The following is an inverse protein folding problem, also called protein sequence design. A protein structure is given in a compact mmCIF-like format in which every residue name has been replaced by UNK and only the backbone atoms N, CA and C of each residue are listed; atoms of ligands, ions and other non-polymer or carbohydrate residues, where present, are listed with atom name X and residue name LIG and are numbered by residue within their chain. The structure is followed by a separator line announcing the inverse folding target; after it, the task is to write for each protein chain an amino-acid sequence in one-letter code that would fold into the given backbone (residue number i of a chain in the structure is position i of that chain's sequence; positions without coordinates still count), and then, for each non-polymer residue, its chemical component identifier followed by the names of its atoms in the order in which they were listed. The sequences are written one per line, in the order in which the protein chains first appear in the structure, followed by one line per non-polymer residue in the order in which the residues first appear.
data_IF_932658049762
#
_entry.id   IF_932658049762
#
_cell.length_a   1.000
_cell.length_b   1.000
_cell.length_c   1.000
_cell.angle_alpha   90.00
_cell.angle_beta   90.00
_cell.angle_gamma   90.00
#
_symmetry.space_group_name_H-M   'P 1'
#
loop_
_entity.id
_entity.type
_entity.pdbx_description
1 polymer ?
#
# COMPACT_ATOMS: atom_id res chain seq x y z
N UNK A 1 -6.21 -12.16 -10.16
CA UNK A 1 -7.04 -11.59 -9.31
C UNK A 1 -7.19 -10.46 -10.32
N UNK A 2 -8.74 -10.18 -10.14
CA UNK A 2 -9.64 -9.16 -10.71
C UNK A 2 -9.59 -7.86 -9.81
N UNK A 3 -9.31 -7.11 -10.64
CA UNK A 3 -9.73 -5.82 -9.39
C UNK A 3 -10.86 -5.49 -8.36
N UNK A 4 -11.20 -5.69 -7.02
CA UNK A 4 -12.88 -5.30 -6.60
C UNK A 4 -13.18 -3.99 -7.12
N UNK A 5 -14.03 -3.58 -7.74
CA UNK A 5 -15.35 -3.04 -7.91
C UNK A 5 -14.83 -1.60 -6.69
N UNK A 6 -14.76 -0.41 -6.83
CA UNK A 6 -15.09 0.67 -6.30
C UNK A 6 -16.21 0.55 -4.65
N UNK A 7 -16.02 0.50 -3.69
CA UNK A 7 -17.10 0.16 -2.75
C UNK A 7 -16.43 0.97 -1.38
N UNK A 8 -16.51 1.99 -1.25
CA UNK A 8 -15.76 3.16 0.10
C UNK A 8 -16.66 2.37 1.44
N UNK A 9 -17.97 1.87 1.55
CA UNK A 9 -18.77 1.18 2.53
C UNK A 9 -17.81 -0.28 2.67
N UNK A 10 -17.65 -0.76 2.08
CA UNK A 10 -16.43 -2.26 1.89
C UNK A 10 -15.41 -2.04 3.34
N UNK A 11 -14.46 -0.75 2.69
CA UNK A 11 -13.80 -0.87 4.05
C UNK A 11 -13.88 -0.05 4.97
N UNK A 12 -15.17 0.71 5.13
CA UNK A 12 -15.31 0.90 6.24
C UNK A 12 -15.80 -0.17 7.39
N UNK A 13 -16.89 -0.68 6.26
CA UNK A 13 -17.80 -2.54 6.97
C UNK A 13 -16.38 -2.66 7.65
N UNK A 14 -15.29 -3.25 6.73
CA UNK A 14 -14.30 -4.19 7.39
C UNK A 14 -13.42 -3.57 8.39
N UNK A 15 -13.48 -2.51 8.77
CA UNK A 15 -12.33 -1.47 9.50
C UNK A 15 -13.30 -1.93 10.88
N UNK A 16 -14.46 -1.61 11.34
CA UNK A 16 -15.37 -2.26 11.55
C UNK A 16 -15.38 -3.38 12.50
N UNK A 17 -14.62 -4.42 12.02
CA UNK A 17 -14.44 -5.69 12.10
C UNK A 17 -13.96 -6.11 13.06
N UNK A 18 -12.11 -5.33 13.20
CA UNK A 18 -11.45 -5.38 13.81
C UNK A 18 -11.87 -5.18 15.16
N UNK A 19 -11.89 -6.49 15.81
CA UNK A 19 -11.46 -6.48 17.21
C UNK A 19 -10.99 -5.61 18.14
N UNK A 20 -9.69 -5.75 17.80
CA UNK A 20 -8.66 -5.09 18.50
C UNK A 20 -8.87 -3.36 18.51
N UNK A 21 -9.14 -2.95 19.33
CA UNK A 21 -9.23 -1.22 19.00
C UNK A 21 -8.17 -0.46 18.79
N UNK A 22 -6.44 -1.05 18.95
CA UNK A 22 -5.32 -0.44 19.07
C UNK A 22 -5.21 -0.92 17.26
N UNK A 23 -5.48 -1.87 16.57
CA UNK A 23 -5.20 -2.06 15.10
C UNK A 23 -6.10 -1.42 14.53
N UNK A 24 -8.07 -1.46 14.93
CA UNK A 24 -8.77 -0.46 14.37
C UNK A 24 -8.18 0.72 14.68
N UNK A 25 -7.14 1.38 15.33
CA UNK A 25 -7.15 2.99 15.25
C UNK A 25 -5.83 2.42 14.04
N UNK A 26 -4.92 2.18 14.57
CA UNK A 26 -3.69 1.94 13.63
C UNK A 26 -4.23 2.00 11.59
N UNK A 27 -4.92 0.97 11.52
CA UNK A 27 -5.50 0.85 10.41
C UNK A 27 -6.38 2.30 9.59
N UNK A 28 -7.22 2.81 10.65
CA UNK A 28 -7.55 4.23 10.17
C UNK A 28 -6.30 5.48 9.97
N UNK A 29 -5.77 5.40 11.02
CA UNK A 29 -4.40 6.02 10.42
C UNK A 29 -3.81 6.00 9.72
N UNK A 30 -3.48 4.75 9.14
CA UNK A 30 -2.78 4.01 7.64
C UNK A 30 -3.91 4.63 6.64
N UNK A 31 -5.18 4.19 6.90
CA UNK A 31 -6.07 4.85 5.29
C UNK A 31 -6.01 6.24 5.31
N UNK A 32 -6.01 7.11 5.81
CA UNK A 32 -5.85 8.44 6.19
C UNK A 32 -4.29 8.66 5.57
N UNK A 33 -3.33 7.90 6.20
CA UNK A 33 -1.78 8.53 5.14
C UNK A 33 -2.21 7.88 3.92
N UNK A 34 -2.48 6.93 3.63
CA UNK A 34 -2.41 5.88 1.69
C UNK A 34 -3.63 6.93 1.58
N UNK A 35 -4.55 7.59 1.73
CA UNK A 35 -4.90 8.39 0.98
C UNK A 35 -4.50 9.78 0.58
N UNK A 36 -3.90 10.32 1.37
CA UNK A 36 -2.75 11.70 1.92
C UNK A 36 -1.69 11.62 0.51
N UNK A 37 -1.03 10.67 0.81
CA UNK A 37 -0.13 9.81 0.29
C UNK A 37 -0.47 9.66 -1.65
N UNK A 38 -1.27 9.07 -1.76
CA UNK A 38 -1.83 8.35 -2.91
C UNK A 38 -2.59 9.19 -3.68
N UNK A 39 -3.61 9.88 -2.92
CA UNK A 39 -4.64 10.60 -3.54
C UNK A 39 -5.95 9.38 -4.18
N UNK A 40 -6.05 8.40 -4.36
CA UNK A 40 -6.29 7.22 -4.33
C UNK A 40 -7.77 6.96 -3.63
N UNK A 41 -8.93 6.78 -3.77
CA UNK A 41 -9.92 6.13 -2.92
C UNK A 41 -9.37 4.29 -2.39
N UNK A 42 -9.54 4.26 -1.17
CA UNK A 42 -8.89 2.62 -1.03
C UNK A 42 -10.41 1.37 -1.26
N UNK A 43 -9.60 0.17 -1.63
CA UNK A 43 -10.28 -0.85 -2.05
C UNK A 43 -9.94 -2.05 -1.58
N UNK A 44 -11.09 -2.76 -0.90
CA UNK A 44 -11.38 -3.57 -0.04
C UNK A 44 -10.78 -5.29 -1.18
N UNK A 45 -9.38 -5.54 -1.20
CA UNK A 45 -9.11 -6.61 -2.00
C UNK A 45 -9.26 -7.89 -1.02
N UNK A 46 -9.13 -9.02 -1.68
CA UNK A 46 -8.97 -10.56 -1.06
C UNK A 46 -8.17 -10.87 -0.02
N UNK A 47 -8.42 -11.23 0.94
CA UNK A 47 -7.70 -11.78 1.86
C UNK A 47 -7.15 -10.53 3.06
N UNK A 48 -7.79 -9.74 3.17
CA UNK A 48 -8.63 -8.50 4.32
C UNK A 48 -7.24 -7.61 4.06
N UNK A 49 -7.05 -7.00 2.32
CA UNK A 49 -5.75 -6.26 2.21
C UNK A 49 -6.90 -4.96 1.87
N UNK A 50 -6.14 -3.47 1.91
CA UNK A 50 -6.57 -2.23 2.05
C UNK A 50 -5.69 -1.49 0.80
N UNK A 51 -6.26 -1.66 -0.37
CA UNK A 51 -5.36 -1.29 -1.75
C UNK A 51 -5.76 0.12 -2.22
N UNK A 52 -4.45 0.53 -2.42
CA UNK A 52 -4.55 1.85 -3.36
C UNK A 52 -3.75 1.92 -4.46
N UNK A 53 -4.90 2.59 -5.61
CA UNK A 53 -4.56 2.58 -6.88
C UNK A 53 -4.42 0.73 -7.38
N UNK A 54 -3.67 0.90 -8.73
CA UNK A 54 -3.61 -0.26 -9.32
C UNK A 54 -3.09 -0.40 -10.35
N UNK A 55 -2.39 -1.77 -10.99
CA UNK A 55 -1.62 -1.51 -11.78
C UNK A 55 -1.92 -2.95 -12.96
N UNK A 56 -1.98 -3.50 -13.72
CA UNK A 56 -2.10 -4.49 -14.85
C UNK A 56 -0.65 -5.16 -15.08
N UNK A 57 -0.50 -6.40 -14.76
CA UNK A 57 0.90 -7.44 -14.69
C UNK A 57 0.48 -8.62 -15.91
N UNK A 58 1.49 -9.38 -16.57
CA UNK A 58 1.08 -10.29 -17.46
C UNK A 58 1.62 -10.96 -16.56
N UNK A 59 1.63 -12.06 -16.47
CA UNK A 59 1.70 -13.95 -15.74
C UNK A 59 3.07 -14.02 -17.04
N UNK A 60 4.33 -15.05 -17.05
CA UNK A 60 5.08 -15.72 -17.72
C UNK A 60 4.22 -16.93 -18.61
N UNK A 61 2.98 -17.02 -18.17
CA UNK A 61 1.92 -18.29 -19.15
C UNK A 61 0.88 -17.52 -19.72
N UNK A 62 1.26 -15.98 -19.76
CA UNK A 62 0.33 -14.66 -20.85
C UNK A 62 -0.74 -14.45 -20.14
N UNK A 63 -1.13 -15.06 -18.79
CA UNK A 63 -2.62 -14.85 -18.13
C UNK A 63 -2.65 -13.15 -17.74
N UNK A 64 -3.23 -11.98 -17.82
CA UNK A 64 -3.44 -10.71 -17.85
C UNK A 64 -4.02 -10.82 -15.93
N UNK A 65 -3.03 -10.39 -15.02
CA UNK A 65 -3.36 -10.22 -13.21
C UNK A 65 -3.50 -8.64 -13.32
N UNK A 66 -5.13 -7.80 -12.21
CA UNK A 66 -4.35 -6.77 -11.35
C UNK A 66 -4.24 -6.82 -10.24
N UNK A 67 -3.55 -6.27 -9.83
CA UNK A 67 -2.69 -5.63 -8.57
C UNK A 67 -3.06 -4.34 -8.20
N UNK A 68 -3.45 -4.22 -6.51
CA UNK A 68 -3.02 -2.98 -6.24
C UNK A 68 -1.70 -2.25 -6.20
N UNK A 69 -1.62 -1.32 -6.36
CA UNK A 69 -0.22 -0.34 -6.28
C UNK A 69 0.37 -0.18 -5.00
N UNK A 70 -0.16 0.18 -3.79
CA UNK A 70 0.24 -0.28 -3.07
C UNK A 70 -0.86 -0.22 -1.65
N UNK A 71 -0.82 -0.81 -0.26
CA UNK A 71 -1.82 -1.05 0.44
C UNK A 71 -0.95 -1.66 1.81
N UNK A 72 -1.90 -2.19 2.97
CA UNK A 72 -1.74 -2.63 4.07
C UNK A 72 -2.55 -3.83 4.38
N UNK A 73 -2.58 -4.52 5.08
CA UNK A 73 -3.73 -5.60 5.75
C UNK A 73 -3.18 -5.41 7.99
N UNK A 74 -4.28 -4.78 7.88
CA UNK A 74 -3.96 -5.28 9.54
C UNK A 74 -4.62 -6.76 10.24
N UNK A 75 -3.30 -6.97 10.14
CA UNK A 75 -3.62 -8.86 10.68
C UNK A 75 -3.62 -8.51 12.00
N UNK A 76 -3.87 -9.71 12.98
CA UNK A 76 -3.84 -10.42 14.01
C UNK A 76 -2.51 -9.58 15.14
N UNK A 77 -1.48 -9.64 14.29
CA UNK A 77 -0.39 -9.47 14.89
C UNK A 77 0.67 -8.19 14.50
N UNK A 78 0.06 -7.75 13.91
CA UNK A 78 0.89 -6.84 12.82
C UNK A 78 -0.20 -6.16 11.65
N UNK A 79 0.64 -4.93 11.64
CA UNK A 79 0.22 -4.53 10.12
C UNK A 79 1.28 -4.93 9.18
N UNK A 80 0.91 -5.15 7.79
CA UNK A 80 1.84 -5.99 7.07
C UNK A 80 1.66 -4.76 5.33
N UNK A 81 2.63 -4.07 5.56
CA UNK A 81 2.64 -2.53 4.40
C UNK A 81 3.40 -3.41 3.16
N UNK A 82 2.36 -3.48 2.15
CA UNK A 82 2.80 -3.72 1.09
C UNK A 82 3.59 -2.34 0.05
N UNK A 83 4.88 -2.15 -0.40
CA UNK A 83 5.40 -1.57 -0.78
C UNK A 83 6.29 -1.76 -2.24
N UNK A 84 5.97 -1.85 -2.94
CA UNK A 84 6.81 -2.50 -4.43
C UNK A 84 8.01 -1.69 -4.74
N UNK A 85 9.08 -2.02 -4.69
CA UNK A 85 9.53 -3.72 -5.10
C UNK A 85 9.60 -4.29 -3.97
N UNK A 86 9.66 -3.67 -2.78
CA UNK A 86 10.09 -4.76 -1.81
C UNK A 86 10.97 -3.47 -1.34
N UNK A 87 11.64 -4.12 0.14
CA UNK A 87 12.41 -3.51 0.91
C UNK A 87 13.99 -3.05 0.77
N UNK A 88 14.32 -4.16 -0.40
CA UNK A 88 15.79 -4.26 -0.54
C UNK A 88 16.38 -2.63 -0.79
N UNK A 89 15.87 -2.44 -2.20
CA UNK A 89 16.22 -0.86 -2.43
C UNK A 89 15.56 0.17 -1.45
N UNK A 90 15.22 0.17 -0.50
CA UNK A 90 14.76 1.21 0.63
C UNK A 90 15.74 1.18 2.06
N UNK A 91 16.45 0.53 1.79
CA UNK A 91 17.12 0.62 2.91
C UNK A 91 17.84 1.90 3.62
N UNK A 92 18.04 2.83 2.74
CA UNK A 92 18.39 4.00 3.62
C UNK A 92 17.06 4.96 4.13
N UNK A 93 15.67 4.78 3.59
CA UNK A 93 14.72 5.24 3.89
C UNK A 93 14.14 4.25 5.39
N UNK A 94 14.11 2.95 5.21
CA UNK A 94 13.92 2.24 6.00
C UNK A 94 14.86 2.61 7.67
N UNK A 95 15.98 2.76 7.29
CA UNK A 95 17.01 3.13 8.59
C UNK A 95 16.66 4.38 9.61
N UNK A 96 15.68 5.14 9.02
CA UNK A 96 14.90 6.44 9.74
C UNK A 96 13.42 5.78 10.23
N UNK A 97 13.17 4.74 9.82
CA UNK A 97 11.47 4.19 9.93
C UNK A 97 11.13 4.14 11.40
N UNK A 98 12.33 3.51 11.91
CA UNK A 98 12.05 3.01 13.21
C UNK A 98 12.47 1.54 13.30
N UNK A 99 10.54 0.86 14.32
CA UNK A 99 10.55 -0.52 14.60
C UNK A 99 9.84 -1.55 13.11
N UNK A 100 10.28 -2.08 12.55
CA UNK A 100 9.77 -2.64 11.37
C UNK A 100 10.50 -4.15 11.08
N UNK A 101 9.75 -4.79 10.15
CA UNK A 101 10.57 -6.30 10.04
C UNK A 101 10.25 -6.77 8.40
N UNK A 102 11.32 -6.94 8.12
CA UNK A 102 11.21 -7.14 6.21
C UNK A 102 10.72 -8.96 6.28
N UNK A 103 9.76 -8.42 5.17
CA UNK A 103 9.05 -9.80 4.17
C UNK A 103 9.56 -9.82 2.91
N UNK A 104 8.86 -10.57 2.49
CA UNK A 104 9.35 -10.85 0.97
C UNK A 104 9.35 -9.66 0.37
N UNK A 105 8.06 -9.43 0.08
CA UNK A 105 7.87 -7.43 -0.57
C UNK A 105 7.04 -6.77 0.09
N UNK A 106 7.04 -7.03 1.29
CA UNK A 106 6.52 -6.25 2.43
C UNK A 106 6.73 -6.27 3.31
N UNK A 107 6.77 -4.57 4.54
CA UNK A 107 7.16 -4.45 5.66
C UNK A 107 6.19 -5.13 6.51
N UNK A 108 7.00 -5.28 8.20
CA UNK A 108 5.60 -5.58 8.95
C UNK A 108 6.00 -4.34 10.26
N UNK A 109 4.75 -4.12 10.11
CA UNK A 109 4.58 -2.99 11.78
C UNK A 109 4.10 -3.49 12.75
N UNK A 110 4.57 -3.64 14.26
CA UNK A 110 3.84 -4.61 15.61
C UNK A 110 2.87 -2.82 15.66
N UNK A 111 3.25 -2.16 15.69
CA UNK A 111 2.68 -0.80 16.67
C UNK A 111 2.87 0.68 15.65
N UNK A 112 1.71 1.72 15.10
CA UNK A 112 2.21 2.63 14.07
C UNK A 112 2.62 3.42 14.93
N UNK A 113 2.99 3.64 16.32
CA UNK A 113 3.67 4.31 17.40
C UNK A 113 4.92 3.94 17.67
N UNK A 114 5.93 3.11 16.78
CA UNK A 114 6.57 2.69 17.13
C UNK A 114 7.70 3.02 15.38
N UNK A 115 6.98 3.61 14.73
CA UNK A 115 7.34 4.18 13.30
C UNK A 115 7.55 5.90 13.28
N UNK A 116 8.21 6.46 12.44
CA UNK A 116 7.90 7.79 11.77
C UNK A 116 6.89 7.85 10.54
N UNK A 117 6.00 8.45 10.62
CA UNK A 117 4.68 8.75 9.82
C UNK A 117 4.99 9.52 9.01
N UNK A 118 6.22 10.39 9.00
CA UNK A 118 6.91 11.11 7.35
C UNK A 118 7.84 10.43 6.55
N UNK A 119 8.31 9.70 7.16
CA UNK A 119 9.28 8.30 6.78
C UNK A 119 8.49 7.56 6.06
N UNK A 120 7.71 7.06 6.97
CA UNK A 120 6.49 5.83 6.38
C UNK A 120 5.71 6.52 5.01
N UNK A 121 5.51 8.20 4.83
CA UNK A 121 5.04 8.81 4.17
C UNK A 121 5.80 8.42 2.51
N UNK A 122 7.27 9.43 3.02
CA UNK A 122 8.34 9.12 1.91
C UNK A 122 8.87 7.60 1.48
N UNK A 123 8.48 6.37 2.05
CA UNK A 123 8.79 5.01 1.74
C UNK A 123 7.62 4.95 0.79
N UNK A 124 5.98 5.10 1.39
CA UNK A 124 5.02 4.58 0.52
C UNK A 124 5.26 5.58 -1.59
N UNK A 125 5.58 6.66 -1.16
CA UNK A 125 6.07 7.64 -2.19
C UNK A 125 6.92 6.76 -3.14
N UNK A 126 8.10 6.54 -2.41
CA UNK A 126 9.32 5.90 -2.95
C UNK A 126 8.88 4.78 -4.07
N UNK A 127 7.94 3.81 -3.38
CA UNK A 127 8.07 2.57 -4.25
C UNK A 127 6.74 2.86 -5.07
N UNK A 128 5.85 3.78 -4.72
CA UNK A 128 5.10 3.97 -6.29
C UNK A 128 5.62 4.87 -7.08
N UNK A 129 7.12 5.62 -7.17
CA UNK A 129 7.74 5.62 -8.15
C UNK A 129 8.54 4.36 -8.54
N UNK A 130 9.14 3.94 -7.89
CA UNK A 130 9.89 2.69 -8.71
C UNK A 130 8.64 1.87 -8.91
N UNK A 131 7.46 1.40 -8.67
CA UNK A 131 6.87 0.72 -9.10
C UNK A 131 6.22 1.53 -10.74
N UNK A 132 5.98 2.79 -10.75
CA UNK A 132 5.89 3.22 -11.95
C UNK A 132 6.58 3.13 -13.30
N UNK A 133 8.21 3.03 -12.74
CA UNK A 133 9.11 2.28 -13.86
C UNK A 133 8.90 1.42 -14.28
N UNK A 134 8.31 0.42 -13.88
CA UNK A 134 7.97 -0.84 -14.17
C UNK A 134 7.03 -1.16 -15.09
N UNK A 135 5.44 -0.73 -14.31
CA UNK A 135 4.48 -0.81 -14.78
C UNK A 135 3.66 0.78 -14.78
N UNK A 136 2.51 0.70 -15.92
CA UNK A 136 1.55 1.79 -15.65
C UNK A 136 0.74 1.81 -14.73
N UNK A 137 0.57 2.57 -13.63
CA UNK A 137 -0.51 2.86 -12.40
C UNK A 137 -1.33 2.88 -12.75
N UNK A 138 -2.51 3.07 -12.30
CA UNK A 138 -3.51 3.35 -12.35
C UNK A 138 -4.56 3.71 -11.38
N UNK A 139 -5.75 4.51 -11.14
CA UNK A 139 -6.58 5.00 -9.86
C UNK A 139 -5.89 5.86 -8.88
N UNK A 140 -5.06 6.91 -9.34
CA UNK A 140 -4.38 7.90 -8.39
C UNK A 140 -5.02 9.13 -9.07
N UNK A 141 -5.35 10.18 -8.33
CA UNK A 141 -6.22 11.29 -8.55
C UNK A 141 -4.93 12.50 -9.20
N UNK A 142 -3.48 12.36 -8.84
CA UNK A 142 -2.43 12.84 -9.21
C UNK A 142 -0.99 12.94 -9.98
N UNK A 143 -1.17 10.88 -9.92
CA UNK A 143 0.05 10.61 -10.85
C UNK A 143 -0.01 10.36 -11.80
N UNK A 144 -1.39 10.76 -12.78
CA UNK A 144 -1.66 10.29 -14.04
C UNK A 144 -1.18 11.32 -14.74
N UNK A 145 -0.62 12.42 -14.75
CA UNK A 145 -0.53 13.82 -15.47
C UNK A 145 0.64 14.42 -15.78
N UNK A 146 1.97 13.34 -15.58
CA UNK A 146 3.21 13.93 -16.08
C UNK A 146 3.42 12.54 -16.30
N UNK A 147 3.36 12.68 -17.87
CA UNK A 147 3.69 11.75 -18.69
C UNK A 147 5.42 12.21 -18.97
N UNK A 148 6.01 12.94 -18.64
CA UNK A 148 7.63 13.75 -19.05
C UNK A 148 8.16 12.46 -17.97
N UNK A 149 8.54 11.14 -18.35
CA UNK A 149 9.53 10.75 -17.96
C UNK A 149 9.89 9.51 -18.93
N UNK A 150 10.05 10.45 -19.90
CA UNK A 150 11.36 9.49 -20.77
C UNK A 150 12.36 10.45 -21.20
N UNK A 151 13.82 9.94 -20.91
CA UNK A 151 14.68 10.78 -21.81
C UNK A 151 15.26 11.28 -23.29
#
# INVERSE_FOLDING_TARGET
MHAPDPDPSAVARFAATIADPVRRADAAMLDTLFRAVTGAAPLLWAGDMIGYGHYDYTYRSGKPGRWFATGFAPRKAQQVLYVMPGATDMRPILADLGKWKAGKACIHITRLTQVDIDVLATLIRAGLRDLATMWPVSGFAGLGADRDLTP
#
